data_IF_382647463055
#
_entry.id   IF_382647463055
#
_cell.length_a   1.000
_cell.length_b   1.000
_cell.length_c   1.000
_cell.angle_alpha   90.00
_cell.angle_beta   90.00
_cell.angle_gamma   90.00
#
_symmetry.space_group_name_H-M   'P 1'
#
loop_
_entity.id
_entity.type
_entity.pdbx_description
1 polymer ?
#
# COMPACT_ATOMS: atom_id res chain seq x y z
N UNK A 1 2.01 15.50 21.24
CA UNK A 1 1.65 16.31 19.94
C UNK A 1 1.59 14.39 19.16
N UNK A 2 0.60 14.17 18.74
CA UNK A 2 0.49 13.13 18.13
C UNK A 2 0.71 13.15 16.40
N UNK A 3 1.58 13.25 15.76
CA UNK A 3 2.03 13.44 14.36
C UNK A 3 1.02 12.63 13.44
N UNK A 4 0.02 13.27 13.12
CA UNK A 4 -0.18 12.59 11.56
C UNK A 4 0.56 12.38 10.69
N UNK A 5 1.07 10.94 10.32
CA UNK A 5 1.68 10.77 9.42
C UNK A 5 0.80 9.69 8.30
N UNK A 6 0.94 10.68 6.79
CA UNK A 6 0.48 10.12 5.62
C UNK A 6 1.33 8.91 5.21
N UNK A 7 1.48 7.68 5.65
CA UNK A 7 2.23 6.73 4.80
C UNK A 7 2.50 6.48 3.34
N UNK A 8 1.50 6.82 2.72
CA UNK A 8 1.32 7.21 0.80
C UNK A 8 2.23 8.27 0.44
N UNK A 9 2.48 9.48 1.39
CA UNK A 9 3.06 10.80 0.82
C UNK A 9 4.47 10.77 1.99
N UNK A 10 4.67 10.74 3.01
CA UNK A 10 5.29 10.90 3.48
C UNK A 10 6.76 9.66 3.70
N UNK A 11 6.26 8.37 3.87
CA UNK A 11 6.82 7.12 3.67
C UNK A 11 7.34 6.64 2.28
N UNK A 12 7.30 7.22 1.42
CA UNK A 12 7.72 6.93 0.21
C UNK A 12 8.94 6.56 -0.03
N UNK A 13 9.84 7.17 0.31
CA UNK A 13 11.06 6.98 0.66
C UNK A 13 11.86 6.11 1.69
N UNK A 14 10.92 5.79 2.69
CA UNK A 14 11.42 5.17 3.76
C UNK A 14 10.75 5.66 5.29
N UNK A 15 10.44 4.78 6.14
CA UNK A 15 9.72 5.44 7.41
C UNK A 15 10.27 6.68 7.91
N UNK A 16 9.42 7.26 7.75
CA UNK A 16 10.00 8.68 8.82
C UNK A 16 9.64 8.84 10.25
N UNK A 17 9.06 7.94 10.96
CA UNK A 17 9.01 7.50 11.71
C UNK A 17 10.01 6.45 12.52
N UNK A 18 10.86 6.05 11.49
CA UNK A 18 12.11 5.08 12.13
C UNK A 18 11.42 3.61 12.68
N UNK A 19 11.51 3.66 13.84
CA UNK A 19 11.23 2.09 14.84
C UNK A 19 9.54 2.32 15.63
N UNK A 20 9.68 3.32 15.19
CA UNK A 20 7.73 4.11 15.51
C UNK A 20 6.96 3.75 14.53
N UNK A 21 7.69 3.06 13.85
CA UNK A 21 6.28 2.82 12.53
C UNK A 21 4.75 2.00 13.21
N UNK A 22 3.64 2.32 12.73
CA UNK A 22 2.69 1.61 13.28
C UNK A 22 2.29 0.12 12.73
N UNK A 23 2.74 0.33 11.59
CA UNK A 23 2.76 -1.02 10.23
C UNK A 23 4.16 -1.65 10.50
N UNK A 24 5.18 -1.45 11.79
CA UNK A 24 6.29 -2.36 11.44
C UNK A 24 6.01 -3.90 12.17
N UNK A 25 4.85 -4.39 12.39
CA UNK A 25 4.05 -5.95 12.71
C UNK A 25 4.18 -6.47 11.47
N UNK A 26 4.02 -5.95 10.28
CA UNK A 26 3.80 -6.26 9.03
C UNK A 26 4.69 -6.74 8.23
N UNK A 27 6.08 -6.13 8.53
CA UNK A 27 7.27 -6.24 7.89
C UNK A 27 7.53 -7.65 7.46
N UNK A 28 7.50 -8.62 8.64
CA UNK A 28 7.52 -9.94 8.70
C UNK A 28 7.09 -10.28 7.45
N UNK A 29 5.72 -10.60 7.26
CA UNK A 29 4.62 -11.14 6.28
C UNK A 29 5.10 -10.55 5.48
N UNK A 30 5.13 -9.21 5.00
CA UNK A 30 5.41 -8.60 3.71
C UNK A 30 6.70 -9.53 3.21
N UNK A 31 7.82 -9.65 3.73
CA UNK A 31 8.98 -9.85 3.31
C UNK A 31 8.80 -11.60 3.31
N UNK A 32 8.11 -12.06 3.90
CA UNK A 32 7.71 -13.96 3.50
C UNK A 32 6.94 -13.70 2.48
N UNK A 33 5.79 -12.66 2.10
CA UNK A 33 5.07 -12.89 0.38
C UNK A 33 6.35 -12.75 -0.47
N UNK A 34 7.02 -11.83 -0.34
CA UNK A 34 8.12 -11.17 -1.29
C UNK A 34 9.01 -12.43 -1.42
N UNK A 35 9.75 -13.36 -0.53
CA UNK A 35 10.21 -14.22 -0.64
C UNK A 35 9.71 -15.89 -1.34
N UNK A 36 8.35 -15.96 -0.51
CA UNK A 36 7.86 -17.10 -1.30
C UNK A 36 6.57 -16.94 -3.11
N UNK A 37 6.62 -15.58 -3.42
CA UNK A 37 5.71 -15.27 -4.09
C UNK A 37 6.86 -15.32 -5.14
N UNK A 38 7.07 -16.07 -6.58
CA UNK A 38 7.68 -15.79 -7.54
C UNK A 38 7.18 -14.15 -8.34
N UNK A 39 8.13 -13.90 -9.26
CA UNK A 39 8.20 -12.59 -10.27
C UNK A 39 6.54 -12.85 -10.50
N UNK A 40 6.33 -13.78 -11.35
CA UNK A 40 5.27 -14.31 -12.36
C UNK A 40 4.38 -14.57 -11.69
N UNK A 41 3.84 -14.63 -10.31
CA UNK A 41 3.00 -14.99 -9.87
C UNK A 41 2.64 -13.32 -9.20
N UNK A 42 3.31 -12.64 -9.22
CA UNK A 42 2.77 -11.04 -8.50
C UNK A 42 2.57 -10.57 -9.38
N UNK A 43 3.01 -10.45 -10.96
CA UNK A 43 2.79 -10.11 -12.58
C UNK A 43 0.95 -10.62 -12.47
N UNK A 44 0.95 -12.46 -12.39
CA UNK A 44 -0.55 -12.20 -12.58
C UNK A 44 -2.00 -11.80 -11.55
N UNK A 45 -0.86 -11.31 -10.35
CA UNK A 45 -2.05 -10.84 -9.05
C UNK A 45 -2.55 -9.35 -9.63
N UNK A 46 -1.16 -8.77 -10.03
CA UNK A 46 -1.84 -7.36 -10.81
C UNK A 46 -2.30 -7.16 -11.33
N UNK A 47 -2.78 -8.03 -12.58
CA UNK A 47 -3.31 -8.36 -14.21
C UNK A 47 -4.73 -8.52 -13.91
N UNK A 48 -4.91 -9.06 -12.29
CA UNK A 48 -6.07 -9.69 -12.03
C UNK A 48 -6.84 -8.10 -11.67
N UNK A 49 -5.73 -7.79 -10.71
CA UNK A 49 -6.42 -6.53 -10.02
C UNK A 49 -6.13 -5.41 -10.69
N UNK A 50 -5.49 -4.88 -11.82
CA UNK A 50 -6.08 -4.04 -12.78
C UNK A 50 -7.13 -4.24 -13.71
N UNK A 51 -8.04 -6.12 -13.79
CA UNK A 51 -9.01 -6.50 -14.67
C UNK A 51 -10.34 -5.70 -13.28
N UNK A 52 -10.09 -6.13 -12.42
CA UNK A 52 -11.34 -5.57 -10.88
C UNK A 52 -11.11 -4.06 -11.47
N UNK A 53 -10.22 -3.68 -11.30
CA UNK A 53 -10.47 -1.62 -11.20
C UNK A 53 -11.34 -1.32 -12.53
N UNK A 54 -10.55 -2.15 -13.62
CA UNK A 54 -10.97 -1.54 -14.66
C UNK A 54 -13.25 -1.97 -14.60
N UNK A 55 -13.43 -3.13 -14.12
CA UNK A 55 -14.90 -3.23 -14.37
C UNK A 55 -15.69 -2.71 -12.98
N UNK A 56 -14.62 -2.33 -12.13
CA UNK A 56 -15.56 -1.79 -11.07
C UNK A 56 -16.27 -0.34 -11.23
N UNK A 57 -17.28 0.11 -11.05
CA UNK A 57 -17.60 1.28 -10.90
C UNK A 57 -16.58 2.74 -10.61
N UNK A 58 -16.98 3.70 -11.11
CA UNK A 58 -16.30 5.05 -10.92
C UNK A 58 -16.33 5.96 -9.35
N UNK A 59 -15.43 5.28 -8.47
CA UNK A 59 -15.39 6.15 -7.32
C UNK A 59 -15.27 7.59 -7.56
N UNK A 60 -16.64 8.57 -7.18
CA UNK A 60 -16.59 9.89 -7.48
C UNK A 60 -16.34 10.54 -6.08
N UNK A 61 -15.03 11.00 -5.70
CA UNK A 61 -14.22 11.83 -4.60
C UNK A 61 -14.84 13.01 -4.93
N UNK A 62 -15.72 13.49 -4.34
CA UNK A 62 -16.31 14.61 -4.30
C UNK A 62 -15.18 15.44 -3.38
N UNK A 63 -14.13 16.40 -3.62
CA UNK A 63 -13.41 17.08 -2.42
C UNK A 63 -14.21 17.99 -1.75
N UNK A 64 -13.99 17.87 -0.15
CA UNK A 64 -14.85 18.63 0.80
C UNK A 64 -14.43 19.97 0.53
N UNK A 65 -15.26 20.99 0.89
CA UNK A 65 -14.90 22.29 0.72
C UNK A 65 -13.68 22.64 1.35
N UNK A 66 -12.83 23.20 0.64
CA UNK A 66 -11.47 23.92 1.54
C UNK A 66 -11.52 24.78 2.44
#
# INVERSE_FOLDING_TARGET
MTTEVNCAVDCVNGCVLGDRCPNKKYAEEASQFIEETSLDKMIEIAEIARKKKLTEPPQWIIPEDI
#
